data_IF_798204589570
#
_entry.id   IF_798204589570
#
_cell.length_a   1.000
_cell.length_b   1.000
_cell.length_c   1.000
_cell.angle_alpha   90.00
_cell.angle_beta   90.00
_cell.angle_gamma   90.00
#
_symmetry.space_group_name_H-M   'P 1'
#
loop_
_entity.id
_entity.type
_entity.pdbx_description
1 polymer ?
#
# COMPACT_ATOMS: atom_id res chain seq x y z
N UNK A 1 2.97 -13.44 -12.38
CA UNK A 1 2.52 -12.56 -11.43
C UNK A 1 1.32 -12.35 -10.57
N UNK A 2 1.44 -12.80 -9.41
CA UNK A 2 -0.06 -12.99 -8.69
C UNK A 2 -0.49 -11.85 -8.75
N UNK A 3 -1.57 -11.14 -8.37
CA UNK A 3 -2.49 -10.27 -7.77
C UNK A 3 -1.58 -9.53 -6.49
N UNK A 4 -1.76 -10.73 -5.71
CA UNK A 4 -1.30 -10.15 -4.42
C UNK A 4 0.41 -9.62 -4.40
N UNK A 5 1.43 -10.13 -5.36
CA UNK A 5 2.52 -9.89 -5.76
C UNK A 5 2.47 -7.99 -6.03
N UNK A 6 1.55 -7.91 -7.18
CA UNK A 6 1.27 -6.40 -7.62
C UNK A 6 0.91 -5.84 -6.54
N UNK A 7 0.04 -6.35 -5.63
CA UNK A 7 -0.61 -5.39 -4.50
C UNK A 7 0.92 -4.63 -3.62
N UNK A 8 1.79 -6.05 -3.21
CA UNK A 8 2.59 -5.94 -2.84
C UNK A 8 4.03 -4.64 -3.23
N UNK A 9 4.17 -5.24 -4.73
CA UNK A 9 4.74 -4.18 -5.28
C UNK A 9 4.24 -2.48 -5.38
N UNK A 10 3.08 -2.95 -5.40
CA UNK A 10 2.46 -1.28 -5.26
C UNK A 10 2.65 -0.56 -4.23
N UNK A 11 2.31 -1.22 -3.11
CA UNK A 11 2.74 -0.55 -1.67
C UNK A 11 3.48 -0.37 -1.38
N UNK A 12 5.01 -1.17 -1.54
CA UNK A 12 6.05 -0.66 -1.17
C UNK A 12 6.82 0.68 -2.03
N UNK A 13 6.54 0.70 -3.07
CA UNK A 13 6.57 2.29 -3.75
C UNK A 13 5.84 3.02 -3.34
N UNK A 14 5.10 2.81 -3.40
CA UNK A 14 3.97 3.77 -2.24
C UNK A 14 4.67 4.53 -0.54
N UNK A 15 5.24 3.33 -0.17
CA UNK A 15 5.61 3.70 1.30
C UNK A 15 7.02 4.16 1.19
N UNK A 16 7.79 3.79 0.17
CA UNK A 16 8.82 4.56 0.27
C UNK A 16 8.86 5.80 -0.45
N UNK A 17 8.31 6.44 -1.72
CA UNK A 17 7.72 7.52 -1.81
C UNK A 17 7.39 8.15 -0.33
N UNK A 18 6.36 7.76 0.33
CA UNK A 18 6.36 8.44 1.75
C UNK A 18 7.12 8.64 2.42
N UNK A 19 7.75 7.69 2.58
CA UNK A 19 8.96 7.72 3.24
C UNK A 19 10.40 9.08 3.10
N UNK A 20 10.38 8.54 1.79
CA UNK A 20 11.77 10.08 1.34
C UNK A 20 11.05 11.16 1.14
N UNK A 21 9.85 11.75 0.85
CA UNK A 21 9.39 12.91 0.56
C UNK A 21 8.74 13.81 2.02
N UNK A 22 8.01 12.66 2.70
CA UNK A 22 7.48 13.00 4.32
C UNK A 22 9.01 13.21 5.22
N UNK A 23 9.16 11.83 5.53
CA UNK A 23 10.19 11.80 6.30
C UNK A 23 11.57 12.36 6.08
N UNK A 24 11.96 12.22 4.81
CA UNK A 24 13.45 12.96 4.21
C UNK A 24 14.78 11.83 4.28
N UNK A 25 14.01 10.57 4.59
CA UNK A 25 15.11 9.45 3.97
C UNK A 25 15.40 9.53 2.51
N UNK A 26 16.43 8.89 2.34
CA UNK A 26 17.79 8.39 1.76
C UNK A 26 16.50 7.56 0.49
N UNK A 27 17.02 7.97 -0.79
CA UNK A 27 16.12 6.41 -1.53
C UNK A 27 16.87 5.18 -1.49
N UNK A 28 16.29 4.55 -1.12
CA UNK A 28 16.22 3.17 -0.80
C UNK A 28 16.10 2.58 0.44
N UNK A 29 16.18 3.25 1.29
CA UNK A 29 16.09 3.16 3.20
C UNK A 29 14.96 3.64 3.43
N UNK A 30 14.02 2.97 4.24
CA UNK A 30 12.53 3.09 5.20
C UNK A 30 13.47 3.51 6.37
N UNK A 31 12.65 4.37 7.02
CA UNK A 31 12.85 4.69 8.60
C UNK A 31 11.82 3.67 9.03
N UNK A 32 11.85 3.45 10.53
CA UNK A 32 11.69 1.98 11.12
C UNK A 32 9.90 1.74 10.95
N UNK A 33 9.10 2.98 11.15
CA UNK A 33 7.75 2.83 11.02
C UNK A 33 7.66 3.07 9.74
N UNK A 34 8.10 3.02 8.96
CA UNK A 34 7.60 2.88 7.03
C UNK A 34 7.98 1.25 7.13
N UNK A 35 9.18 0.61 7.26
CA UNK A 35 9.90 -0.78 7.83
C UNK A 35 8.50 -1.71 8.53
N UNK A 36 8.08 -1.27 9.56
CA UNK A 36 7.07 -1.77 9.88
C UNK A 36 5.64 -1.55 9.55
N UNK A 37 5.35 -0.86 9.14
CA UNK A 37 4.10 -0.81 8.34
C UNK A 37 3.71 -1.53 6.88
N UNK A 38 5.09 -1.74 5.69
CA UNK A 38 5.75 -2.59 4.61
C UNK A 38 5.30 -3.79 5.00
N UNK A 39 5.87 -4.27 5.89
CA UNK A 39 6.02 -5.51 7.08
C UNK A 39 4.58 -6.59 7.45
N UNK A 40 4.14 -5.41 7.84
CA UNK A 40 2.95 -5.22 8.47
C UNK A 40 1.88 -5.58 7.19
N UNK A 41 1.77 -5.12 6.37
CA UNK A 41 0.92 -5.10 5.01
C UNK A 41 1.23 -6.27 4.31
N UNK A 42 2.10 -6.71 3.84
CA UNK A 42 2.94 -7.64 3.38
C UNK A 42 2.25 -9.16 4.49
N UNK A 43 2.53 -9.09 5.32
CA UNK A 43 1.85 -10.36 6.30
C UNK A 43 0.53 -9.84 6.03
N UNK A 44 -0.50 -9.11 6.14
CA UNK A 44 -1.94 -9.03 5.98
C UNK A 44 -2.21 -9.83 4.58
N UNK A 45 -1.10 -9.45 3.18
CA UNK A 45 -1.78 -9.70 2.06
C UNK A 45 -1.77 -11.17 1.77
N UNK A 46 0.06 -11.93 2.82
CA UNK A 46 0.45 -13.01 2.36
C UNK A 46 -0.92 -13.71 2.91
N UNK A 47 -1.39 -13.54 3.79
CA UNK A 47 -2.74 -14.61 5.10
C UNK A 47 -4.24 -14.05 4.35
N UNK A 48 -4.14 -13.74 2.62
CA UNK A 48 -5.63 -12.83 2.55
C UNK A 48 -6.48 -13.96 2.30
N UNK A 49 -7.44 -14.15 3.61
CA UNK A 49 -8.84 -15.02 3.06
C UNK A 49 -9.19 -15.26 1.27
N UNK A 50 -8.93 -14.11 0.98
CA UNK A 50 -9.98 -13.99 -0.67
C UNK A 50 -8.35 -14.17 -1.86
N UNK A 51 -6.88 -14.13 -1.61
CA UNK A 51 -6.26 -14.31 -2.24
C UNK A 51 -6.14 -13.37 -3.91
N UNK A 52 -6.53 -14.32 -4.82
CA UNK A 52 -6.38 -13.86 -5.89
C UNK A 52 -7.79 -12.81 -6.39
N UNK A 53 -8.70 -13.82 -5.47
CA UNK A 53 -10.30 -13.58 -6.27
C UNK A 53 -10.23 -11.64 -5.14
N UNK A 54 -9.54 -11.28 -4.16
CA UNK A 54 -9.60 -10.20 -3.51
C UNK A 54 -9.52 -8.78 -3.75
N UNK A 55 -11.05 -8.14 -3.84
CA UNK A 55 -10.87 -6.69 -4.05
C UNK A 55 -10.01 -5.88 -3.45
N UNK A 56 -10.39 -4.37 -3.67
CA UNK A 56 -9.79 -3.42 -2.98
C UNK A 56 -9.73 -3.67 -1.37
N UNK A 57 -8.88 -3.32 -0.36
CA UNK A 57 -8.47 -3.40 1.18
C UNK A 57 -9.84 -2.80 1.90
N UNK A 58 -10.25 -0.79 1.22
CA UNK A 58 -10.61 -0.41 1.23
C UNK A 58 -12.24 -0.33 1.27
N UNK A 59 -12.84 -1.76 0.12
CA UNK A 59 -14.04 -2.26 -0.17
C UNK A 59 -14.14 -3.75 0.63
N UNK A 60 -12.98 -4.50 1.22
CA UNK A 60 -12.96 -5.64 2.18
C UNK A 60 -13.78 -5.65 2.83
N UNK A 61 -15.11 -6.72 3.13
CA UNK A 61 -15.88 -7.33 3.76
C UNK A 61 -15.20 -7.33 5.46
N UNK A 62 -14.62 -8.16 5.37
CA UNK A 62 -13.54 -8.07 6.95
C UNK A 62 -12.56 -7.19 7.78
N UNK A 63 -12.73 -6.74 8.58
CA UNK A 63 -11.71 -6.58 9.05
C UNK A 63 -10.51 -7.03 9.81
N UNK A 64 -9.18 -6.89 8.46
CA UNK A 64 -7.86 -7.45 8.94
C UNK A 64 -7.11 -6.85 9.32
N UNK A 65 -7.20 -5.05 9.03
CA UNK A 65 -5.85 -4.04 9.01
C UNK A 65 -6.74 -3.84 10.82
N UNK A 66 -5.61 -3.69 11.88
CA UNK A 66 -5.61 -2.82 13.41
C UNK A 66 -5.57 -1.36 12.93
N UNK A 67 -6.44 -0.54 14.06
CA UNK A 67 -7.13 0.70 13.63
C UNK A 67 -6.10 1.58 13.53
N UNK A 68 -4.75 1.67 14.03
CA UNK A 68 -3.64 2.63 14.16
C UNK A 68 -2.73 2.18 12.80
N UNK A 69 -2.38 1.50 12.11
CA UNK A 69 -2.07 0.66 11.20
C UNK A 69 -2.92 1.05 9.71
N UNK A 70 -4.33 1.03 9.77
CA UNK A 70 -5.30 1.40 8.72
C UNK A 70 -5.20 3.12 8.42
N UNK A 71 -4.81 3.48 9.88
CA UNK A 71 -4.41 4.81 9.48
C UNK A 71 -3.70 5.27 8.63
N UNK A 72 -2.07 4.96 9.18
CA UNK A 72 -1.03 4.85 8.72
C UNK A 72 -1.06 4.88 7.40
N UNK A 73 -1.62 3.37 6.78
CA UNK A 73 -1.56 3.02 5.20
C UNK A 73 -3.11 3.87 4.75
N UNK A 74 -3.66 4.85 4.80
CA UNK A 74 -4.71 5.43 4.85
C UNK A 74 -3.90 6.53 4.15
N UNK A 75 -3.06 7.08 5.41
CA UNK A 75 -2.10 8.82 4.47
C UNK A 75 -1.32 8.17 3.88
N UNK A 76 -0.45 7.10 3.59
CA UNK A 76 0.81 6.46 2.71
C UNK A 76 -0.10 6.68 1.63
N UNK A 77 -1.56 6.24 1.63
CA UNK A 77 -2.06 6.03 0.11
C UNK A 77 -2.86 7.49 -0.42
N UNK A 78 -3.20 8.19 0.62
CA UNK A 78 -3.75 9.73 0.58
C UNK A 78 -2.36 10.51 -0.23
N UNK A 79 -1.31 10.10 0.61
CA UNK A 79 -0.07 11.22 -0.02
C UNK A 79 0.58 10.37 -1.46
N UNK A 80 0.99 9.31 -1.25
CA UNK A 80 1.81 8.76 -2.80
C UNK A 80 0.68 8.79 -3.58
N UNK A 81 -0.14 7.99 -3.62
CA UNK A 81 -1.44 7.49 -4.67
C UNK A 81 -1.48 8.82 -5.61
N UNK A 82 -1.08 9.56 -5.64
CA UNK A 82 -1.56 11.06 -6.77
C UNK A 82 -0.14 10.98 -7.83
N UNK A 83 1.14 10.28 -6.58
CA UNK A 83 2.29 10.13 -7.28
C UNK A 83 2.52 9.19 -7.80
N UNK A 84 1.76 8.31 -7.56
CA UNK A 84 1.95 7.27 -7.99
C UNK A 84 1.43 7.11 -9.80
N UNK A 85 0.82 7.77 -9.97
CA UNK A 85 0.18 7.93 -11.06
C UNK A 85 1.19 8.24 -12.27
N UNK A 86 2.13 8.91 -11.96
CA UNK A 86 3.58 9.07 -12.55
C UNK A 86 4.63 7.81 -12.93
N UNK A 87 4.23 6.43 -12.19
CA UNK A 87 5.02 5.03 -12.01
C UNK A 87 3.86 4.54 -12.47
N UNK A 88 2.70 4.10 -12.34
CA UNK A 88 1.90 2.84 -12.76
C UNK A 88 0.56 3.78 -13.27
N UNK A 89 0.39 4.08 -14.39
CA UNK A 89 -1.31 4.73 -13.92
C UNK A 89 -2.32 3.92 -14.52
N UNK A 90 -2.35 2.36 -14.85
CA UNK A 90 -2.98 1.96 -14.84
C UNK A 90 -3.67 1.22 -13.65
N UNK A 91 -2.94 0.75 -12.68
CA UNK A 91 -3.01 0.61 -11.50
C UNK A 91 -3.97 1.64 -10.32
N UNK A 92 -3.49 3.23 -10.72
CA UNK A 92 -4.08 4.27 -10.06
C UNK A 92 -5.53 4.15 -10.60
N UNK A 93 -5.71 4.39 -11.87
CA UNK A 93 -7.04 4.26 -12.88
C UNK A 93 -7.75 3.26 -12.57
N UNK A 94 -7.36 2.19 -12.25
CA UNK A 94 -8.51 1.17 -11.57
C UNK A 94 -8.78 1.55 -10.17
N UNK A 95 -7.83 2.13 -9.00
CA UNK A 95 -7.94 2.30 -8.20
C UNK A 95 -8.99 3.52 -7.56
N UNK A 96 -8.73 4.74 -8.50
CA UNK A 96 -9.82 5.71 -8.32
C UNK A 96 -11.15 5.75 -9.23
N UNK A 97 -11.14 4.81 -10.12
CA UNK A 97 -12.71 4.51 -11.05
C UNK A 97 -13.38 3.24 -10.04
N UNK A 98 -12.76 2.66 -9.45
CA UNK A 98 -13.23 1.74 -8.53
C UNK A 98 -13.70 2.20 -7.23
N UNK A 99 -13.60 3.38 -7.01
CA UNK A 99 -14.10 4.33 -5.65
C UNK A 99 -15.51 4.02 -5.45
#
# INVERSE_FOLDING_TARGET
MSRIDKEKKTLSSMIHIYCNKKHGHKKGELCQDCSELLEYAYKRLDSCKFGEEKTFCAKCPIHCYKKDMKLKIKEVMKFSGPRLIFYDPIEVIKHIFAK
#
